data_IF_677576734524
#
_entry.id   IF_677576734524
#
_cell.length_a   1.000
_cell.length_b   1.000
_cell.length_c   1.000
_cell.angle_alpha   90.00
_cell.angle_beta   90.00
_cell.angle_gamma   90.00
#
_symmetry.space_group_name_H-M   'P 1'
#
loop_
_entity.id
_entity.type
_entity.pdbx_description
1 polymer ?
#
# COMPACT_ATOMS: atom_id res chain seq x y z
N UNK A 1 -14.84 16.16 -3.69
CA UNK A 1 -14.06 15.37 -4.86
C UNK A 1 -12.77 15.66 -4.02
N UNK A 2 -12.34 13.96 -3.39
CA UNK A 2 -10.65 14.50 -2.73
C UNK A 2 -10.32 14.12 -4.23
N UNK A 3 -9.10 15.15 -4.33
CA UNK A 3 -7.98 14.51 -5.18
C UNK A 3 -6.57 14.40 -4.33
N UNK A 4 -6.64 13.11 -4.82
CA UNK A 4 -5.43 12.49 -3.83
C UNK A 4 -3.95 13.23 -4.90
N UNK A 5 -4.10 13.84 -5.85
CA UNK A 5 -2.56 14.03 -6.49
C UNK A 5 -3.18 14.36 -8.30
N UNK A 6 -1.85 14.46 -9.07
CA UNK A 6 -1.68 14.49 -9.95
C UNK A 6 -1.42 13.52 -10.76
N UNK A 7 -1.83 12.46 -11.48
CA UNK A 7 -1.12 11.74 -12.06
C UNK A 7 -2.39 10.74 -13.11
N UNK A 8 -2.01 9.80 -13.72
CA UNK A 8 -3.16 8.53 -14.01
C UNK A 8 -2.79 7.03 -13.20
N UNK A 9 -4.39 7.23 -13.16
CA UNK A 9 -4.34 5.94 -12.17
C UNK A 9 -5.14 4.93 -13.24
N UNK A 10 -4.88 3.71 -13.12
CA UNK A 10 -5.26 2.23 -14.10
C UNK A 10 -5.39 0.73 -13.20
N UNK A 11 -6.77 0.74 -12.73
CA UNK A 11 -6.97 -0.02 -11.78
C UNK A 11 -7.33 -1.13 -12.65
N UNK A 12 -6.96 -2.46 -12.42
CA UNK A 12 -6.83 -4.03 -13.12
C UNK A 12 -8.45 -4.39 -13.02
N UNK A 13 -8.95 -4.87 -13.86
CA UNK A 13 -10.58 -5.63 -13.71
C UNK A 13 -9.68 -7.48 -13.58
N UNK A 14 -10.78 -7.94 -12.88
CA UNK A 14 -10.79 -9.30 -12.77
C UNK A 14 -11.34 -10.31 -14.52
N UNK A 15 -10.73 -11.23 -14.94
CA UNK A 15 -9.31 -11.84 -14.53
C UNK A 15 -8.16 -10.78 -14.58
N UNK A 16 -6.95 -11.07 -13.33
CA UNK A 16 -5.88 -10.01 -13.45
C UNK A 16 -5.36 -10.82 -14.49
N UNK A 17 -4.43 -9.78 -15.09
CA UNK A 17 -3.07 -10.49 -15.60
C UNK A 17 -2.18 -11.52 -14.70
N UNK A 18 -1.66 -12.38 -15.36
CA UNK A 18 -1.10 -13.39 -14.93
C UNK A 18 -0.17 -12.78 -13.87
N UNK A 19 1.10 -12.05 -14.25
CA UNK A 19 1.98 -11.27 -13.90
C UNK A 19 1.13 -10.92 -12.49
N UNK A 20 0.22 -9.82 -12.32
CA UNK A 20 -0.43 -9.35 -11.12
C UNK A 20 -0.93 -10.22 -10.42
N UNK A 21 -1.40 -11.27 -10.99
CA UNK A 21 -2.14 -12.71 -9.64
C UNK A 21 -0.80 -12.90 -9.23
N UNK A 22 0.06 -13.46 -9.72
CA UNK A 22 1.63 -14.58 -9.42
C UNK A 22 1.90 -13.82 -7.89
N UNK A 23 1.85 -12.34 -8.43
CA UNK A 23 2.62 -11.43 -7.49
C UNK A 23 1.91 -11.18 -6.28
N UNK A 24 0.26 -11.67 -6.26
CA UNK A 24 -0.49 -11.13 -4.83
C UNK A 24 -0.33 -12.46 -4.47
N UNK A 25 -0.48 -13.71 -5.23
CA UNK A 25 -0.54 -15.25 -4.54
C UNK A 25 0.52 -15.22 -4.17
N UNK A 26 2.25 -15.10 -4.45
CA UNK A 26 3.45 -15.40 -4.20
C UNK A 26 3.60 -14.59 -2.90
N UNK A 27 3.26 -13.32 -2.50
CA UNK A 27 3.45 -12.10 -1.70
C UNK A 27 2.62 -12.43 -0.43
N UNK A 28 1.23 -12.41 -0.65
CA UNK A 28 0.45 -12.57 0.23
C UNK A 28 0.72 -13.33 1.40
N UNK A 29 1.37 -15.02 1.12
CA UNK A 29 1.17 -15.91 2.16
C UNK A 29 2.35 -15.71 3.49
N UNK A 30 3.48 -14.60 2.51
CA UNK A 30 4.46 -14.25 3.17
C UNK A 30 4.08 -13.33 4.02
N UNK A 31 3.01 -11.93 4.15
CA UNK A 31 2.85 -11.26 5.00
C UNK A 31 1.81 -11.50 6.16
N UNK A 32 0.82 -12.78 5.51
CA UNK A 32 0.13 -13.15 6.31
C UNK A 32 0.35 -12.99 8.23
N UNK A 33 1.54 -14.10 8.11
CA UNK A 33 1.31 -14.53 9.22
C UNK A 33 2.13 -12.90 10.03
N UNK A 34 2.88 -12.47 9.44
CA UNK A 34 3.27 -11.11 10.20
C UNK A 34 2.29 -9.59 10.10
N UNK A 35 0.99 -9.72 9.38
CA UNK A 35 -0.05 -9.17 9.88
C UNK A 35 -0.94 -9.86 11.53
N UNK A 36 -0.78 -10.68 11.47
CA UNK A 36 -1.51 -11.81 12.57
C UNK A 36 -0.67 -11.46 13.82
N UNK A 37 0.58 -10.81 13.27
CA UNK A 37 1.85 -10.90 15.03
C UNK A 37 1.30 -9.35 15.13
N UNK A 38 1.11 -8.75 14.24
CA UNK A 38 0.38 -7.29 14.78
C UNK A 38 -0.61 -7.27 15.20
N UNK A 39 -1.64 -8.12 14.53
CA UNK A 39 -3.23 -7.95 15.38
C UNK A 39 -3.05 -8.02 16.68
N UNK A 40 -2.45 -9.36 17.07
CA UNK A 40 -2.29 -9.64 18.63
C UNK A 40 -1.32 -8.75 19.10
N UNK A 41 -0.16 -8.28 18.82
CA UNK A 41 0.09 -7.12 19.83
C UNK A 41 -0.57 -5.86 19.91
N UNK A 42 -1.42 -5.75 19.09
CA UNK A 42 -2.42 -4.31 19.24
C UNK A 42 -3.61 -5.05 19.57
N UNK A 43 -3.73 -6.22 21.11
CA UNK A 43 -4.71 -6.52 21.48
C UNK A 43 -5.91 -6.23 20.20
N UNK A 44 -6.01 -7.14 19.01
CA UNK A 44 -7.24 -7.19 17.71
C UNK A 44 -7.32 -8.30 17.71
N UNK A 45 -8.53 -8.75 17.61
CA UNK A 45 -9.29 -9.82 17.26
C UNK A 45 -9.34 -10.33 15.99
N UNK A 46 -8.54 -9.52 15.26
CA UNK A 46 -8.75 -9.42 13.74
C UNK A 46 -7.54 -10.90 12.94
N UNK A 47 -7.93 -11.78 12.47
CA UNK A 47 -6.83 -12.80 12.08
C UNK A 47 -7.10 -13.00 10.64
N UNK A 48 -6.14 -13.12 9.65
CA UNK A 48 -5.57 -12.90 8.10
C UNK A 48 -5.71 -14.56 7.63
N UNK A 49 -6.62 -15.32 6.88
CA UNK A 49 -6.28 -16.41 6.65
C UNK A 49 -4.75 -16.59 5.81
N UNK A 50 -4.55 -17.78 5.54
CA UNK A 50 -3.00 -17.86 5.25
C UNK A 50 -2.96 -17.77 3.37
N UNK A 51 -3.87 -17.96 2.99
CA UNK A 51 -4.04 -17.73 1.22
C UNK A 51 -4.86 -16.79 0.89
N UNK A 52 -4.67 -16.17 -0.04
CA UNK A 52 -5.05 -15.01 -0.89
C UNK A 52 -6.59 -15.21 -1.28
N UNK A 53 -6.82 -16.71 -1.59
CA UNK A 53 -8.12 -16.96 -1.71
C UNK A 53 -9.08 -16.62 -0.88
N UNK A 54 -8.56 -17.65 0.48
CA UNK A 54 -9.65 -16.89 1.39
C UNK A 54 -9.94 -15.64 2.32
N UNK A 55 -8.73 -14.90 1.75
CA UNK A 55 -9.31 -13.25 1.99
C UNK A 55 -9.99 -12.18 1.16
N UNK A 56 -9.91 -13.07 0.12
CA UNK A 56 -10.52 -12.43 -1.08
C UNK A 56 -12.38 -13.17 -0.89
N UNK A 57 -12.28 -14.19 -0.54
CA UNK A 57 -13.59 -14.85 -0.05
C UNK A 57 -13.79 -13.76 1.14
N UNK A 58 -13.06 -13.51 2.07
CA UNK A 58 -13.48 -12.97 2.91
C UNK A 58 -14.58 -10.99 2.83
N UNK A 59 -13.23 -10.73 1.58
CA UNK A 59 -13.84 -9.40 1.05
C UNK A 59 -15.05 -9.67 0.00
N UNK A 60 -15.49 -10.69 -0.98
CA UNK A 60 -16.67 -11.22 -1.25
C UNK A 60 -18.13 -11.16 0.09
N UNK A 61 -17.84 -11.46 0.24
CA UNK A 61 -18.77 -11.79 2.11
C UNK A 61 -19.12 -10.07 2.12
N UNK A 62 -18.16 -9.37 2.53
CA UNK A 62 -18.00 -7.92 2.70
C UNK A 62 -18.81 -6.68 1.31
N UNK A 63 -19.01 -7.75 0.61
CA UNK A 63 -19.45 -7.01 -0.62
C UNK A 63 -17.93 -6.14 -1.45
N UNK A 64 -16.87 -6.57 -1.36
CA UNK A 64 -15.72 -5.92 -1.85
C UNK A 64 -15.08 -6.89 -2.66
N UNK A 65 -15.38 -6.48 -4.31
CA UNK A 65 -15.66 -7.46 -5.19
C UNK A 65 -14.83 -6.84 -6.52
N UNK A 66 -14.48 -5.22 -6.10
CA UNK A 66 -13.47 -4.79 -7.42
C UNK A 66 -12.29 -4.80 -6.51
N UNK A 67 -11.29 -5.48 -7.66
CA UNK A 67 -9.77 -5.75 -7.52
C UNK A 67 -9.13 -4.11 -7.70
N UNK A 68 -8.40 -4.19 -6.08
CA UNK A 68 -7.60 -2.94 -6.18
C UNK A 68 -6.04 -2.99 -6.62
N UNK A 69 -5.59 -3.96 -7.33
CA UNK A 69 -4.28 -3.22 -7.62
C UNK A 69 -4.08 -2.49 -9.12
N UNK A 70 -3.22 -1.45 -9.34
CA UNK A 70 -2.88 -0.91 -10.02
C UNK A 70 -2.06 -0.48 -10.21
N UNK A 71 -1.77 -0.07 -12.21
CA UNK A 71 -0.91 1.25 -12.04
C UNK A 71 -1.18 2.46 -12.42
N UNK A 72 0.28 3.21 -11.45
CA UNK A 72 0.43 4.90 -11.27
C UNK A 72 1.36 4.94 -12.07
N UNK A 73 0.90 6.60 -12.82
CA UNK A 73 1.88 7.08 -13.62
C UNK A 73 1.80 8.40 -13.41
N UNK A 74 3.12 9.04 -12.91
CA UNK A 74 3.65 10.38 -12.59
C UNK A 74 4.52 11.08 -13.60
N UNK A 75 3.95 12.07 -14.54
CA UNK A 75 5.00 13.26 -15.41
C UNK A 75 5.28 14.38 -14.32
N UNK A 76 5.96 15.43 -15.16
CA UNK A 76 6.35 16.37 -14.69
C UNK A 76 5.00 17.23 -13.96
N UNK A 77 5.03 17.77 -12.58
CA UNK A 77 4.63 18.45 -11.65
C UNK A 77 3.46 17.29 -10.70
N UNK A 78 3.54 15.92 -11.22
CA UNK A 78 2.71 14.60 -10.78
C UNK A 78 3.05 14.72 -9.27
N UNK A 79 2.08 14.40 -8.64
CA UNK A 79 2.84 13.82 -6.95
C UNK A 79 1.18 13.06 -6.26
N UNK A 80 1.79 12.54 -5.91
CA UNK A 80 0.00 11.65 -4.66
C UNK A 80 0.16 12.41 -3.29
N UNK A 81 -0.81 12.68 -2.61
CA UNK A 81 -0.84 13.43 -1.59
C UNK A 81 -1.06 12.54 -0.55
N UNK A 82 -0.49 12.23 0.96
CA UNK A 82 -0.33 11.46 1.91
C UNK A 82 -1.83 10.76 2.14
N UNK A 83 -2.05 9.48 1.87
CA UNK A 83 -3.54 9.15 1.90
C UNK A 83 -3.04 7.44 2.64
N UNK A 84 -4.52 7.03 2.90
CA UNK A 84 -4.22 5.05 2.87
C UNK A 84 -5.50 4.60 2.46
N UNK A 85 -4.85 3.92 1.85
CA UNK A 85 -5.85 3.17 1.03
C UNK A 85 -6.55 1.80 1.85
N UNK A 86 -8.22 2.61 1.71
CA UNK A 86 -8.81 1.90 2.73
C UNK A 86 -9.91 1.77 2.19
N UNK A 87 -10.94 0.56 1.09
CA UNK A 87 -11.71 0.39 0.14
C UNK A 87 -12.51 -0.12 0.97
N UNK A 88 -13.02 -0.42 2.13
CA UNK A 88 -14.26 -1.28 2.64
C UNK A 88 -13.64 -1.77 4.10
N UNK A 89 -14.34 -2.76 4.64
CA UNK A 89 -14.33 -2.82 6.22
C UNK A 89 -13.50 -4.11 6.61
N UNK A 90 -13.26 -4.91 5.14
CA UNK A 90 -12.13 -5.94 5.00
C UNK A 90 -10.76 -5.03 4.56
N UNK A 91 -9.80 -4.98 5.50
CA UNK A 91 -8.73 -4.59 4.52
C UNK A 91 -7.18 -5.37 5.39
N UNK A 92 -6.42 -5.66 4.56
CA UNK A 92 -4.80 -6.07 4.91
C UNK A 92 -4.23 -5.42 5.59
N UNK A 93 -3.18 -5.22 6.21
CA UNK A 93 -2.61 -3.92 7.11
C UNK A 93 -1.14 -3.68 5.88
N UNK A 94 -0.90 -4.91 5.14
CA UNK A 94 0.34 -4.44 4.34
C UNK A 94 -0.51 -4.29 2.92
N UNK A 95 0.83 -3.63 2.07
CA UNK A 95 0.58 -3.61 0.71
C UNK A 95 1.99 -3.16 -0.31
N UNK A 96 2.10 -3.22 -1.41
CA UNK A 96 3.33 -3.28 -1.59
C UNK A 96 3.16 -2.61 -3.22
N UNK A 97 4.41 -2.16 -3.24
CA UNK A 97 4.56 -1.42 -4.49
C UNK A 97 5.75 -1.53 -5.49
N UNK A 98 5.87 -1.86 -6.84
CA UNK A 98 7.02 -2.48 -7.48
C UNK A 98 7.14 -1.15 -8.13
N UNK A 99 8.49 -0.89 -8.65
CA UNK A 99 9.04 0.32 -9.00
C UNK A 99 9.30 -0.23 -10.52
N UNK A 100 8.74 0.68 -11.41
CA UNK A 100 9.33 0.21 -12.52
C UNK A 100 10.04 1.06 -13.23
N UNK A 101 10.48 1.80 -13.00
CA UNK A 101 11.28 3.35 -13.54
C UNK A 101 12.29 3.63 -12.53
N UNK A 102 13.95 3.85 -13.14
CA UNK A 102 14.90 4.03 -12.49
C UNK A 102 15.17 5.58 -11.73
N UNK A 103 14.90 5.66 -10.33
CA UNK A 103 15.23 7.14 -10.15
C UNK A 103 16.25 8.03 -10.98
N UNK A 104 16.11 9.12 -11.33
CA UNK A 104 17.41 10.01 -11.74
C UNK A 104 17.98 9.55 -13.23
N UNK A 105 17.36 8.41 -13.80
CA UNK A 105 17.87 7.95 -15.10
C UNK A 105 16.32 8.44 -16.13
N UNK A 106 14.90 7.57 -15.01
CA UNK A 106 13.84 7.93 -16.16
C UNK A 106 12.98 8.87 -15.93
N UNK A 107 13.08 9.69 -14.38
CA UNK A 107 12.47 10.76 -13.78
C UNK A 107 13.44 11.18 -12.66
N UNK A 108 13.41 12.73 -12.00
CA UNK A 108 13.58 13.26 -10.92
C UNK A 108 12.48 13.46 -9.75
N UNK A 109 13.08 13.62 -8.68
CA UNK A 109 11.66 13.90 -7.47
C UNK A 109 11.20 12.53 -7.35
N UNK A 110 9.89 12.72 -7.54
CA UNK A 110 8.73 11.49 -7.01
C UNK A 110 9.01 10.40 -5.98
N UNK A 111 9.76 10.90 -5.22
CA UNK A 111 10.34 10.23 -3.75
C UNK A 111 8.85 9.57 -3.18
N UNK A 112 8.90 8.09 -2.86
CA UNK A 112 8.18 7.48 -2.33
C UNK A 112 8.16 8.05 -0.91
N UNK A 113 6.86 8.67 -0.09
CA UNK A 113 7.17 9.23 1.26
C UNK A 113 6.09 8.56 1.61
N UNK A 114 6.32 7.79 3.34
CA UNK A 114 5.43 7.55 4.08
C UNK A 114 5.91 8.32 5.39
N UNK A 115 4.70 8.67 6.19
CA UNK A 115 4.73 9.46 7.30
C UNK A 115 4.09 8.69 8.29
N UNK A 116 4.88 8.86 10.00
CA UNK A 116 4.60 8.18 11.00
C UNK A 116 3.87 9.05 11.62
N UNK A 117 2.51 8.71 12.54
CA UNK A 117 1.95 9.80 13.62
C UNK A 117 2.13 8.77 14.61
N UNK A 118 2.62 9.29 15.49
CA UNK A 118 3.08 8.92 16.90
C UNK A 118 1.80 9.55 17.49
N UNK A 119 1.46 9.13 18.69
CA UNK A 119 -0.23 9.67 19.55
C UNK A 119 0.98 10.97 20.03
N UNK A 120 -0.05 12.00 20.24
CA UNK A 120 0.61 13.42 20.67
C UNK A 120 2.11 13.75 20.33
N UNK A 121 2.28 13.43 19.74
CA UNK A 121 3.60 13.69 18.57
C UNK A 121 3.79 14.24 17.43
N UNK A 122 4.70 14.68 16.92
CA UNK A 122 4.54 15.40 15.21
C UNK A 122 4.99 13.88 14.77
N UNK A 123 4.40 14.43 13.33
CA UNK A 123 4.87 13.12 12.21
C UNK A 123 6.23 13.10 11.86
N UNK A 124 6.94 11.78 11.63
CA UNK A 124 8.12 11.43 11.08
C UNK A 124 7.89 11.20 9.67
N UNK A 125 8.77 12.16 8.54
CA UNK A 125 8.39 11.70 7.36
C UNK A 125 9.84 10.01 7.23
N UNK A 126 9.45 9.50 6.48
CA UNK A 126 10.43 9.03 5.76
C UNK A 126 10.41 8.67 4.27
N UNK A 127 11.47 8.96 3.83
CA UNK A 127 11.66 9.26 2.15
C UNK A 127 12.57 8.29 1.42
N UNK A 128 11.76 7.57 0.50
CA UNK A 128 12.69 6.46 0.13
C UNK A 128 13.31 6.53 -1.74
N UNK A 129 13.81 6.09 -2.17
CA UNK A 129 14.45 6.57 -3.80
C UNK A 129 14.32 4.92 -4.36
N UNK A 130 13.61 4.00 -4.49
CA UNK A 130 13.37 2.71 -4.42
C UNK A 130 13.92 2.92 -5.67
N UNK A 131 15.08 1.74 -6.27
CA UNK A 131 15.57 1.79 -7.82
C UNK A 131 14.34 0.72 -8.61
N UNK A 132 14.97 0.82 -9.93
CA UNK A 132 13.54 -0.25 -10.89
C UNK A 132 14.31 -1.82 -10.39
N UNK A 133 12.47 -2.58 -10.41
CA UNK A 133 12.47 -3.55 -9.69
C UNK A 133 12.59 -3.93 -8.12
N UNK A 134 12.38 -2.86 -7.67
CA UNK A 134 12.45 -2.70 -6.32
C UNK A 134 10.83 -2.97 -5.99
N UNK A 135 10.64 -3.83 -4.94
CA UNK A 135 9.49 -4.01 -4.25
C UNK A 135 9.82 -3.57 -2.66
N UNK A 136 8.62 -2.09 -2.53
CA UNK A 136 8.23 -1.75 -1.13
C UNK A 136 7.11 -2.21 -0.38
N UNK A 137 7.46 -3.07 0.88
CA UNK A 137 6.23 -3.91 1.54
C UNK A 137 5.57 -2.58 2.48
N UNK A 138 4.89 -2.07 2.54
CA UNK A 138 4.67 -1.17 3.75
C UNK A 138 3.12 -1.38 4.06
N UNK A 139 2.95 -0.36 5.13
CA UNK A 139 1.44 -0.93 5.99
C UNK A 139 0.30 0.16 5.11
N UNK A 140 -0.67 -0.19 4.86
CA UNK A 140 -1.90 0.00 4.80
C UNK A 140 -2.24 1.56 5.20
N UNK A 141 -2.47 1.30 7.05
CA UNK A 141 -3.18 1.90 7.90
C UNK A 141 -2.20 2.62 8.94
N UNK A 142 -1.54 1.74 9.57
CA UNK A 142 -1.01 1.88 10.75
C UNK A 142 0.01 0.52 11.04
N UNK A 143 1.07 0.52 12.34
CA UNK A 143 1.63 -0.59 12.89
C UNK A 143 1.74 -0.48 13.87
N UNK A 144 1.97 -1.53 14.78
CA UNK A 144 2.46 -1.52 16.02
C UNK A 144 3.71 -0.84 16.20
N UNK A 145 3.56 -0.38 17.50
CA UNK A 145 4.93 0.43 18.07
C UNK A 145 5.11 -0.05 19.43
N UNK A 146 6.58 -0.25 19.38
CA UNK A 146 6.77 -0.69 21.29
C UNK A 146 7.15 0.22 22.26
N UNK A 147 5.97 0.36 23.13
CA UNK A 147 6.05 1.58 23.85
C UNK A 147 6.42 0.99 25.68
N UNK A 148 6.18 1.70 26.19
CA UNK A 148 6.42 1.45 27.73
C UNK A 148 5.79 0.43 28.45
N UNK A 149 4.56 0.02 27.85
CA UNK A 149 3.52 -0.42 28.53
C UNK A 149 2.57 -1.07 27.55
N UNK A 150 3.85 -1.88 26.39
CA UNK A 150 2.94 -2.61 25.56
C UNK A 150 2.91 -1.93 24.01
N UNK A 151 2.28 -2.84 23.15
CA UNK A 151 2.33 -1.52 21.87
C UNK A 151 1.08 -0.86 21.55
N UNK A 152 1.21 -0.27 20.78
CA UNK A 152 0.90 1.49 20.18
C UNK A 152 0.16 1.70 18.90
N UNK A 153 -0.80 1.72 18.22
CA UNK A 153 -0.85 1.86 16.82
C UNK A 153 -0.10 2.84 16.54
N UNK A 154 0.99 3.39 15.39
CA UNK A 154 1.38 4.75 15.06
C UNK A 154 0.37 4.76 13.51
N UNK A 155 -0.15 5.22 13.20
CA UNK A 155 -0.74 6.06 12.07
C UNK A 155 0.25 6.07 10.93
N UNK A 156 -0.02 5.27 9.73
CA UNK A 156 0.96 5.67 8.45
C UNK A 156 0.24 6.11 7.75
N UNK A 157 0.92 7.31 6.67
CA UNK A 157 0.05 7.44 5.40
C UNK A 157 1.35 7.46 4.37
N UNK A 158 1.14 7.32 3.36
CA UNK A 158 1.81 7.27 2.13
C UNK A 158 1.33 7.98 0.70
N UNK A 159 2.75 8.84 -0.03
CA UNK A 159 2.34 9.45 -0.84
C UNK A 159 3.56 9.31 -1.92
N UNK A 160 3.50 10.38 -3.10
CA UNK A 160 4.64 10.49 -4.12
C UNK A 160 4.92 11.87 -3.67
N UNK A 161 6.21 12.91 -3.65
CA UNK A 161 6.60 14.01 -3.79
C UNK A 161 6.72 14.16 -5.37
N UNK A 162 6.58 15.87 -5.26
CA UNK A 162 6.50 15.80 -7.09
C UNK A 162 7.86 15.43 -7.48
N UNK A 163 6.99 14.98 -9.02
CA UNK A 163 8.09 14.59 -10.24
C UNK A 163 8.59 16.07 -10.99
N UNK A 164 9.36 16.09 -10.79
CA UNK A 164 10.37 17.07 -11.32
C UNK A 164 10.74 17.23 -13.03
N UNK A 165 10.72 16.00 -13.26
CA UNK A 165 10.81 15.54 -15.10
C UNK A 165 11.08 14.26 -15.37
N UNK A 166 10.64 13.72 -16.43
CA UNK A 166 10.34 12.44 -17.01
C UNK A 166 9.03 12.14 -16.40
N UNK A 167 9.39 10.70 -16.26
CA UNK A 167 8.08 10.01 -15.91
C UNK A 167 8.00 9.05 -15.15
N UNK A 168 7.31 8.51 -13.63
CA UNK A 168 7.44 7.43 -13.08
C UNK A 168 6.46 6.45 -13.02
N UNK A 169 6.60 5.29 -13.43
CA UNK A 169 5.82 4.43 -13.10
C UNK A 169 5.86 3.50 -12.02
N UNK A 170 4.84 3.06 -11.37
CA UNK A 170 4.50 1.81 -10.09
C UNK A 170 3.30 1.08 -9.98
N UNK A 171 3.35 0.18 -9.64
CA UNK A 171 2.48 -1.41 -9.89
C UNK A 171 2.55 -1.29 -8.20
N UNK A 172 0.97 -0.53 -7.86
CA UNK A 172 0.31 -1.06 -6.70
C UNK A 172 -0.20 -1.96 -6.23
N UNK A 173 -0.02 -3.05 -5.09
CA UNK A 173 -0.17 -4.40 -4.69
C UNK A 173 -0.96 -4.51 -3.85
N UNK A 174 -2.47 -4.13 -3.46
CA UNK A 174 -3.38 -4.42 -2.87
C UNK A 174 -3.82 -5.23 -2.78
N UNK A 175 -4.01 -6.16 -0.95
CA UNK A 175 -4.17 -7.54 -1.01
C UNK A 175 -5.97 -7.41 -0.91
N UNK A 176 -6.78 -6.74 -0.42
CA UNK A 176 -7.91 -6.82 0.04
C UNK A 176 -8.45 -6.22 -1.18
N UNK A 177 -9.64 -6.31 -1.86
CA UNK A 177 -10.70 -5.99 -2.56
C UNK A 177 -11.36 -4.48 -2.05
N UNK A 178 -12.14 -4.05 -3.35
CA UNK A 178 -13.02 -2.88 -2.83
C UNK A 178 -14.37 -2.92 -2.90
N UNK A 179 -15.82 -2.22 -2.25
CA UNK A 179 -16.42 -1.89 -2.53
C UNK A 179 -17.00 -1.50 -4.05
N UNK A 180 -16.21 -0.57 -4.27
CA UNK A 180 -16.85 0.46 -5.58
C UNK A 180 -15.89 1.01 -6.06
#
# INVERSE_FOLDING_TARGET
>A
RYRFGVGEYKYFEYPLTEIVQTLREYVYPQLAPVANVWMDQLNLDTQFPSSLRELQALCVASHQRKPTPLLLKYGEGGFNTLHQDLYGDVYFPLQAALFLNEPEVDYGGGEFVLTQQIPRAQSRAIVLKPKQGDMVIFTTRFRPMKGARGYYRANMRHGVSEVTHGHRHTLGIIFHDAVS
#
